data_IF_174751338770
#
_entry.id   IF_174751338770
#
_cell.length_a   1.000
_cell.length_b   1.000
_cell.length_c   1.000
_cell.angle_alpha   90.00
_cell.angle_beta   90.00
_cell.angle_gamma   90.00
#
_symmetry.space_group_name_H-M   'P 1'
#
loop_
_entity.id
_entity.type
_entity.pdbx_description
1 polymer ?
#
# COMPACT_ATOMS: atom_id res chain seq x y z
N UNK A 1 11.72 1.92 24.67
CA UNK A 1 11.87 2.05 23.08
C UNK A 1 12.92 3.19 22.82
N UNK A 2 13.66 3.43 21.59
CA UNK A 2 13.95 4.67 21.41
C UNK A 2 13.38 5.72 22.20
N UNK A 3 12.29 5.94 22.72
CA UNK A 3 11.99 7.19 23.34
C UNK A 3 11.08 6.82 24.34
N UNK A 4 11.20 7.28 25.73
CA UNK A 4 10.85 7.31 26.81
C UNK A 4 9.33 7.35 26.77
N UNK A 5 8.43 5.97 27.55
CA UNK A 5 6.90 6.14 27.23
C UNK A 5 6.35 7.33 27.60
N UNK A 6 5.23 8.02 26.88
CA UNK A 6 4.40 8.70 26.87
C UNK A 6 3.81 8.71 27.94
N UNK A 7 3.31 8.23 29.01
CA UNK A 7 2.94 7.42 30.06
C UNK A 7 3.59 8.77 31.02
N UNK A 8 5.09 8.26 31.37
CA UNK A 8 5.74 9.14 31.97
C UNK A 8 6.00 11.08 31.74
N UNK A 9 5.58 10.99 30.58
CA UNK A 9 5.33 12.98 30.47
C UNK A 9 3.78 13.42 30.54
N UNK A 10 3.00 12.39 30.64
CA UNK A 10 1.81 12.38 31.12
C UNK A 10 1.82 12.77 32.75
N UNK A 11 2.24 11.82 33.84
CA UNK A 11 2.66 11.90 34.98
C UNK A 11 3.12 13.36 35.19
N UNK A 12 4.15 13.63 34.69
CA UNK A 12 5.49 14.61 34.77
C UNK A 12 4.61 15.69 34.84
N UNK A 13 3.75 15.75 33.67
CA UNK A 13 2.97 17.18 33.60
C UNK A 13 1.58 17.69 34.42
N UNK A 14 1.73 16.86 35.34
CA UNK A 14 0.61 16.47 36.39
C UNK A 14 -0.80 16.63 35.64
N UNK A 15 -1.37 15.94 34.44
CA UNK A 15 -2.15 15.67 34.17
C UNK A 15 -3.13 15.05 34.93
N UNK A 16 -5.00 15.37 34.76
CA UNK A 16 -5.75 14.66 35.96
C UNK A 16 -6.34 13.66 35.23
N UNK A 17 -6.79 13.93 34.35
CA UNK A 17 -7.34 13.04 33.30
C UNK A 17 -7.32 12.68 31.96
N UNK A 18 -7.24 11.33 31.68
CA UNK A 18 -7.01 10.84 29.88
C UNK A 18 -8.06 10.57 29.35
N UNK A 19 -8.40 10.24 28.35
CA UNK A 19 -9.28 10.08 27.47
C UNK A 19 -9.03 9.54 25.99
N UNK A 20 -8.87 7.95 26.17
CA UNK A 20 -8.14 7.42 24.61
C UNK A 20 -9.25 6.80 24.03
N UNK A 21 -9.11 7.42 22.95
CA UNK A 21 -10.43 6.13 21.59
C UNK A 21 -10.42 4.66 21.32
N UNK A 22 -9.39 4.59 21.51
CA UNK A 22 -8.75 3.03 21.10
C UNK A 22 -7.78 2.67 22.07
N UNK A 23 -7.60 1.43 22.83
CA UNK A 23 -6.30 0.73 22.94
C UNK A 23 -5.32 0.36 22.29
N UNK A 24 -3.95 0.47 22.27
CA UNK A 24 -2.89 -0.36 21.76
C UNK A 24 -2.72 -1.79 21.70
N UNK A 25 -3.37 -2.62 20.64
CA UNK A 25 -2.71 -3.61 20.30
C UNK A 25 -1.43 -4.05 20.72
N UNK A 26 -0.87 -3.11 20.40
CA UNK A 26 0.90 -3.53 20.53
C UNK A 26 1.44 -2.84 21.89
N UNK A 27 1.05 -2.29 22.57
CA UNK A 27 1.54 -1.81 24.21
C UNK A 27 0.19 -2.39 25.34
N UNK A 28 0.68 -3.06 26.11
CA UNK A 28 0.13 -3.41 27.52
C UNK A 28 0.10 -2.22 28.09
N UNK A 29 -1.00 -1.51 28.93
CA UNK A 29 -1.53 -1.44 30.19
C UNK A 29 -1.07 0.28 30.31
N UNK A 30 -0.81 0.96 29.24
CA UNK A 30 -0.72 2.52 29.40
C UNK A 30 -1.77 3.29 30.51
N UNK A 31 -2.90 3.04 29.94
CA UNK A 31 -4.26 3.62 30.61
C UNK A 31 -3.87 3.08 31.80
N UNK A 32 -3.57 2.04 32.41
CA UNK A 32 -3.69 1.21 33.87
C UNK A 32 -2.12 1.51 34.49
N UNK A 33 -1.43 1.66 34.19
CA UNK A 33 -0.30 2.61 34.57
C UNK A 33 -0.67 4.03 35.01
N UNK A 34 -1.55 5.03 34.16
CA UNK A 34 -1.97 6.07 34.96
C UNK A 34 -2.88 6.21 35.92
N UNK A 35 -3.97 5.32 35.26
CA UNK A 35 -4.74 4.89 36.66
C UNK A 35 -3.96 4.73 38.26
N UNK A 36 -3.15 3.90 38.10
CA UNK A 36 -2.26 3.57 39.06
C UNK A 36 -1.42 5.00 39.99
N UNK A 37 -1.17 5.80 39.18
CA UNK A 37 -0.54 6.99 39.44
C UNK A 37 -1.86 8.17 40.42
N UNK A 38 -3.02 7.74 39.95
CA UNK A 38 -4.16 8.72 40.43
C UNK A 38 -4.57 9.27 39.42
N UNK A 39 -4.71 9.17 38.19
CA UNK A 39 -5.16 9.73 37.12
C UNK A 39 -6.75 9.18 36.78
N UNK A 40 -7.22 9.75 36.51
CA UNK A 40 -8.55 9.50 36.14
C UNK A 40 -8.04 8.99 34.60
N UNK A 41 -8.68 8.00 34.27
CA UNK A 41 -8.75 7.06 32.79
C UNK A 41 -10.02 6.91 32.05
N UNK A 42 -10.32 7.10 30.90
CA UNK A 42 -11.44 6.77 29.55
C UNK A 42 -10.95 6.17 28.79
N UNK A 43 -12.07 5.11 27.91
CA UNK A 43 -11.11 4.39 27.02
C UNK A 43 -12.86 4.56 26.36
N UNK A 44 -12.37 4.34 24.76
CA UNK A 44 -13.87 4.13 23.69
C UNK A 44 -14.26 5.41 23.56
N UNK A 45 -14.18 6.83 23.77
CA UNK A 45 -14.51 8.26 23.27
C UNK A 45 -13.79 8.02 21.37
N UNK A 46 -14.95 7.88 20.65
CA UNK A 46 -15.07 8.10 19.30
C UNK A 46 -14.09 7.07 18.76
N UNK A 47 -14.38 6.02 19.22
CA UNK A 47 -13.55 4.78 19.13
C UNK A 47 -13.25 4.59 17.56
N UNK A 48 -14.88 4.66 17.00
CA UNK A 48 -14.94 3.89 15.52
C UNK A 48 -14.47 4.67 14.52
N UNK A 49 -14.49 6.16 15.02
CA UNK A 49 -13.25 6.95 13.82
C UNK A 49 -12.11 6.83 14.32
N UNK A 50 -11.83 6.74 15.38
CA UNK A 50 -9.85 6.23 15.54
C UNK A 50 -9.67 4.75 15.07
N UNK A 51 -10.62 3.93 14.63
CA UNK A 51 -10.05 2.82 14.48
C UNK A 51 -10.45 2.78 12.69
N UNK A 52 -11.30 3.59 12.27
CA UNK A 52 -11.34 3.58 10.72
C UNK A 52 -10.08 4.81 10.42
N UNK A 53 -9.49 5.80 11.23
CA UNK A 53 -8.26 6.55 11.14
C UNK A 53 -7.21 5.57 10.54
N UNK A 54 -7.10 4.38 11.50
CA UNK A 54 -6.07 3.47 11.60
C UNK A 54 -5.90 2.00 10.91
N UNK A 55 -7.40 2.37 10.34
CA UNK A 55 -7.23 1.04 9.55
C UNK A 55 -6.73 0.07 8.89
N UNK A 56 -5.57 0.76 8.38
CA UNK A 56 -4.70 0.07 7.94
C UNK A 56 -3.73 -0.67 8.89
N UNK A 57 -3.21 -0.16 9.84
CA UNK A 57 -2.43 -0.30 11.03
C UNK A 57 -3.04 -1.29 11.97
N UNK A 58 -4.49 -1.60 11.84
CA UNK A 58 -5.18 -2.60 12.78
C UNK A 58 -5.28 -3.77 11.78
N UNK A 59 -6.02 -3.93 10.44
CA UNK A 59 -5.45 -5.08 9.52
C UNK A 59 -4.28 -5.18 9.36
N UNK A 60 -3.02 -4.67 9.12
CA UNK A 60 -1.74 -5.45 9.45
C UNK A 60 -1.28 -6.27 10.96
N UNK A 61 -1.65 -5.45 11.43
CA UNK A 61 -1.42 -6.05 12.99
C UNK A 61 -2.51 -7.73 13.15
N UNK A 62 -3.48 -7.66 12.63
CA UNK A 62 -4.68 -9.05 12.66
C UNK A 62 -4.17 -10.08 11.45
N UNK A 63 -3.66 -9.48 10.22
CA UNK A 63 -3.76 -10.15 8.80
C UNK A 63 -2.17 -10.73 8.36
N UNK A 64 -1.09 -9.56 9.08
CA UNK A 64 0.34 -9.35 8.54
C UNK A 64 0.56 -8.89 7.16
N UNK A 65 -0.67 -8.83 6.59
CA UNK A 65 -0.34 -7.99 5.32
C UNK A 65 -0.67 -7.09 4.84
N UNK A 66 -0.70 -5.92 4.04
CA UNK A 66 -0.72 -4.48 3.55
C UNK A 66 -2.30 -4.60 3.80
N UNK A 67 -2.70 -3.96 4.40
CA UNK A 67 -4.21 -3.12 4.22
C UNK A 67 -4.19 -2.87 2.42
N UNK A 68 -4.91 -3.34 1.73
CA UNK A 68 -5.04 -3.08 -0.15
C UNK A 68 -6.38 -1.98 0.18
N UNK A 69 -5.99 -1.15 -1.10
CA UNK A 69 -7.09 -0.68 -1.31
C UNK A 69 -6.84 -0.44 -3.05
N UNK A 70 -7.95 -0.98 -3.54
CA UNK A 70 -8.09 -0.75 -4.91
C UNK A 70 -8.57 0.92 -5.45
N UNK A 71 -8.05 1.15 -6.44
CA UNK A 71 -8.40 2.53 -6.86
C UNK A 71 -8.51 2.27 -8.60
N UNK A 72 -10.00 2.48 -9.12
CA UNK A 72 -10.63 2.32 -10.46
C UNK A 72 -11.21 3.38 -10.73
N UNK A 73 -11.38 3.73 -11.84
CA UNK A 73 -12.10 4.46 -13.02
C UNK A 73 -12.84 4.18 -13.41
N UNK A 74 -13.94 4.21 -13.66
CA UNK A 74 -14.99 4.00 -14.37
C UNK A 74 -15.99 4.35 -15.38
N UNK A 75 -16.55 4.04 -16.38
CA UNK A 75 -17.33 5.13 -16.93
C UNK A 75 -18.61 4.66 -16.41
N UNK A 76 -19.69 4.66 -16.38
CA UNK A 76 -21.31 4.78 -16.50
C UNK A 76 -21.44 3.33 -16.52
N UNK A 77 -21.18 3.17 -17.56
CA UNK A 77 -21.56 1.36 -18.05
C UNK A 77 -20.45 0.02 -17.87
N UNK A 78 -19.88 0.98 -16.92
CA UNK A 78 -19.03 0.18 -15.83
C UNK A 78 -17.70 -0.42 -16.49
N UNK A 79 -17.17 0.24 -17.75
CA UNK A 79 -15.67 -0.43 -18.36
C UNK A 79 -14.09 0.88 -17.82
N UNK A 80 -13.70 0.28 -17.46
CA UNK A 80 -12.54 0.30 -16.75
C UNK A 80 -11.76 1.06 -17.70
N UNK A 81 -11.60 0.58 -19.79
CA UNK A 81 -11.01 1.15 -20.59
C UNK A 81 -12.20 0.69 -21.75
N UNK A 82 -12.13 1.60 -22.89
CA UNK A 82 -12.63 1.17 -24.05
C UNK A 82 -12.12 0.20 -24.78
N UNK A 83 -12.87 -0.07 -25.44
CA UNK A 83 -12.32 -1.64 -26.48
C UNK A 83 -10.91 -1.58 -27.19
N UNK A 84 -10.44 -0.39 -27.31
CA UNK A 84 -9.36 -0.49 -27.87
C UNK A 84 -8.32 -0.25 -26.97
N UNK A 85 -8.21 -0.29 -25.60
CA UNK A 85 -7.72 0.09 -24.58
C UNK A 85 -7.13 1.07 -23.89
N UNK A 86 -7.68 2.27 -24.30
CA UNK A 86 -7.54 3.49 -24.38
C UNK A 86 -8.28 3.89 -23.03
N UNK A 87 -7.58 3.99 -21.95
CA UNK A 87 -8.39 4.12 -20.09
C UNK A 87 -7.42 6.22 -20.44
N UNK A 88 -7.25 6.52 -20.73
CA UNK A 88 -7.10 7.78 -20.50
C UNK A 88 -8.01 9.27 -20.32
N UNK A 89 -7.88 9.69 -19.02
CA UNK A 89 -8.67 10.73 -18.63
C UNK A 89 -10.15 10.59 -18.78
N UNK A 90 -10.24 9.17 -18.45
CA UNK A 90 -12.01 8.99 -18.01
C UNK A 90 -12.71 9.93 -17.15
N UNK A 91 -11.98 10.25 -16.08
CA UNK A 91 -12.13 10.88 -14.68
C UNK A 91 -11.48 12.36 -15.30
N UNK A 92 -12.42 13.49 -14.89
CA UNK A 92 -11.89 15.03 -14.59
C UNK A 92 -10.84 15.00 -13.83
N UNK A 93 -10.25 16.23 -13.86
CA UNK A 93 -8.86 16.94 -13.26
C UNK A 93 -8.71 16.41 -11.37
N UNK A 94 -9.97 17.20 -11.29
CA UNK A 94 -9.94 17.23 -9.78
C UNK A 94 -10.08 15.59 -9.09
N UNK A 95 -10.64 14.59 -10.16
CA UNK A 95 -10.51 12.94 -9.68
C UNK A 95 -9.26 12.56 -9.46
N UNK A 96 -8.21 12.88 -10.91
CA UNK A 96 -7.19 12.95 -10.60
C UNK A 96 -6.06 13.37 -9.98
N UNK A 97 -6.12 14.77 -9.72
CA UNK A 97 -5.34 15.20 -8.04
C UNK A 97 -6.05 14.58 -6.84
N UNK A 98 -6.45 14.02 -6.55
CA UNK A 98 -7.15 12.73 -5.21
C UNK A 98 -6.74 11.55 -5.82
N UNK A 99 -6.68 11.20 -6.94
CA UNK A 99 -6.50 10.03 -7.16
C UNK A 99 -4.93 10.03 -6.53
N UNK A 100 -4.16 10.89 -7.00
CA UNK A 100 -2.38 11.17 -7.10
C UNK A 100 -2.30 11.38 -5.45
N UNK A 101 -3.27 11.87 -4.95
CA UNK A 101 -2.76 12.77 -3.26
C UNK A 101 -2.86 11.34 -2.48
N UNK A 102 -3.61 10.33 -2.95
CA UNK A 102 -3.75 8.79 -2.62
C UNK A 102 -2.68 8.30 -2.31
N UNK A 103 -1.50 8.64 -3.31
CA UNK A 103 -0.52 8.07 -2.84
C UNK A 103 0.52 8.53 -1.73
N UNK A 104 0.35 9.47 -1.73
CA UNK A 104 0.83 10.43 -0.51
C UNK A 104 0.47 9.38 1.07
N UNK A 105 -0.77 9.00 1.02
CA UNK A 105 -1.30 8.22 2.31
C UNK A 105 -1.15 6.98 2.26
N UNK A 106 -0.40 6.55 1.13
CA UNK A 106 0.32 4.79 1.36
C UNK A 106 1.64 4.46 1.68
N UNK A 107 2.32 3.74 1.56
CA UNK A 107 3.89 2.92 1.74
C UNK A 107 3.65 2.95 0.49
N UNK A 108 3.13 2.15 -0.04
CA UNK A 108 2.95 1.45 -1.34
C UNK A 108 2.37 1.41 -2.64
N UNK A 109 2.37 1.37 -3.69
CA UNK A 109 1.61 1.53 -4.95
C UNK A 109 2.26 0.45 -5.69
N UNK A 110 1.13 -0.66 -6.55
CA UNK A 110 1.24 -1.74 -7.17
C UNK A 110 0.51 -1.42 -8.05
N UNK A 111 0.95 -2.19 -9.35
CA UNK A 111 0.67 -2.13 -10.94
C UNK A 111 1.31 -3.38 -11.50
N UNK A 112 0.51 -3.58 -12.71
CA UNK A 112 0.85 -4.95 -13.41
C UNK A 112 1.97 -4.43 -14.38
N UNK A 113 2.49 -5.04 -14.84
CA UNK A 113 3.35 -5.13 -15.82
C UNK A 113 2.93 -4.31 -17.26
N UNK A 114 1.55 -5.04 -17.31
CA UNK A 114 1.20 -4.17 -18.53
C UNK A 114 0.87 -2.48 -18.61
N UNK A 115 0.37 -2.15 -17.79
CA UNK A 115 0.53 -0.98 -17.14
C UNK A 115 1.67 -0.24 -17.63
N UNK A 116 3.03 -0.55 -17.29
CA UNK A 116 4.58 -0.09 -17.02
C UNK A 116 4.66 0.16 -18.50
N UNK A 117 4.01 -0.93 -19.34
CA UNK A 117 4.73 -1.26 -20.80
C UNK A 117 3.34 -0.22 -21.53
N UNK A 118 2.31 0.11 -21.23
CA UNK A 118 1.34 0.67 -22.15
C UNK A 118 1.56 2.19 -21.87
N UNK A 119 1.90 2.49 -20.17
CA UNK A 119 1.44 4.23 -20.02
C UNK A 119 2.91 4.56 -19.74
N UNK A 120 3.94 3.53 -19.43
CA UNK A 120 5.14 4.08 -18.86
C UNK A 120 5.61 5.32 -17.51
N UNK A 121 4.79 4.76 -16.72
CA UNK A 121 4.52 5.71 -15.45
C UNK A 121 5.63 5.44 -14.37
N UNK A 122 5.94 7.27 -14.25
CA UNK A 122 7.05 6.84 -13.15
C UNK A 122 6.49 6.59 -11.49
N UNK A 123 5.52 6.08 -11.30
CA UNK A 123 4.60 6.29 -10.16
C UNK A 123 5.17 6.84 -8.68
N UNK A 124 5.74 8.05 -8.83
CA UNK A 124 6.23 8.86 -7.80
C UNK A 124 5.01 9.32 -7.19
N UNK A 125 5.19 9.74 -5.79
CA UNK A 125 4.24 10.18 -4.71
C UNK A 125 4.85 11.98 -4.99
N UNK A 126 3.92 12.70 -4.18
CA UNK A 126 4.44 13.72 -4.40
C UNK A 126 6.27 14.29 -3.23
N UNK A 127 6.81 14.92 -3.69
CA UNK A 127 7.99 15.37 -3.33
C UNK A 127 8.26 15.20 -1.52
N UNK A 128 7.35 14.96 -0.90
CA UNK A 128 7.11 15.23 0.30
C UNK A 128 7.11 14.21 1.44
N UNK A 129 6.87 12.73 0.57
CA UNK A 129 6.82 11.65 0.92
C UNK A 129 7.96 11.38 0.76
N UNK A 130 8.39 10.85 2.36
CA UNK A 130 10.06 10.61 2.48
C UNK A 130 10.05 9.02 2.29
N UNK A 131 9.39 8.00 2.36
CA UNK A 131 8.81 6.59 2.16
C UNK A 131 8.03 6.19 1.45
N UNK A 132 8.37 5.24 -0.22
CA UNK A 132 7.55 5.52 -0.55
C UNK A 132 7.77 3.94 -1.66
N UNK A 133 7.27 3.10 -1.75
CA UNK A 133 7.77 1.90 -2.64
C UNK A 133 6.93 1.35 -4.03
N UNK A 134 7.34 1.67 -5.22
CA UNK A 134 6.82 1.28 -6.73
C UNK A 134 6.80 -0.23 -6.88
N UNK A 135 5.54 -1.05 -6.39
CA UNK A 135 5.50 -2.65 -6.98
C UNK A 135 5.14 -2.90 -7.99
N UNK A 136 5.70 -4.17 -8.86
CA UNK A 136 5.39 -4.07 -10.22
C UNK A 136 5.18 -5.33 -10.01
N UNK A 137 3.97 -6.43 -10.84
CA UNK A 137 4.13 -7.72 -11.01
C UNK A 137 4.29 -7.80 -12.43
N UNK A 138 5.21 -8.76 -12.80
CA UNK A 138 5.83 -9.42 -13.67
C UNK A 138 6.13 -10.56 -14.10
N UNK A 139 5.29 -11.79 -13.68
CA UNK A 139 6.04 -13.18 -14.01
C UNK A 139 6.64 -13.65 -14.76
N UNK A 140 6.99 -12.42 -16.07
CA UNK A 140 7.84 -13.29 -16.92
C UNK A 140 8.93 -12.03 -17.20
N UNK A 141 8.96 -11.11 -16.20
CA UNK A 141 10.61 -10.24 -16.21
C UNK A 141 10.03 -9.59 -17.62
N UNK A 142 9.10 -8.91 -18.43
CA UNK A 142 8.78 -8.51 -19.61
C UNK A 142 8.81 -6.37 -19.17
N UNK A 143 8.84 -6.23 -18.57
CA UNK A 143 9.24 -4.92 -17.87
C UNK A 143 10.29 -4.08 -18.79
N UNK A 144 10.12 -3.31 -19.23
CA UNK A 144 11.00 -2.57 -20.76
C UNK A 144 12.11 -1.87 -19.89
N UNK A 145 13.76 -1.63 -20.12
CA UNK A 145 14.73 -2.13 -19.19
C UNK A 145 14.81 -0.28 -19.04
N UNK A 146 14.11 0.44 -20.06
CA UNK A 146 14.01 2.08 -19.84
C UNK A 146 12.82 2.53 -18.94
N UNK A 147 11.96 2.18 -18.65
CA UNK A 147 11.37 1.60 -18.30
C UNK A 147 11.07 3.27 -17.07
N UNK A 148 10.11 4.20 -16.98
CA UNK A 148 10.35 5.35 -15.92
C UNK A 148 10.19 5.05 -14.20
N UNK A 149 9.54 4.20 -14.12
CA UNK A 149 9.48 3.24 -13.02
C UNK A 149 11.06 2.52 -12.13
N UNK A 150 11.72 2.08 -13.43
CA UNK A 150 13.09 2.11 -13.28
C UNK A 150 14.08 3.04 -12.73
N UNK A 151 13.47 4.19 -12.99
CA UNK A 151 14.22 5.12 -12.61
C UNK A 151 14.40 6.22 -11.20
N UNK A 152 14.98 6.84 -10.61
CA UNK A 152 15.35 7.36 -9.47
C UNK A 152 14.51 6.83 -8.64
N UNK A 153 15.61 5.58 -8.39
CA UNK A 153 15.31 4.69 -6.93
C UNK A 153 15.63 5.44 -6.00
N UNK A 154 16.56 6.18 -5.84
CA UNK A 154 16.49 7.10 -4.58
C UNK A 154 15.38 7.76 -4.22
N UNK A 155 14.05 7.87 -4.77
CA UNK A 155 13.17 8.92 -4.38
C UNK A 155 12.17 7.68 -3.89
N UNK A 156 12.11 6.54 -4.81
CA UNK A 156 11.39 5.87 -4.44
C UNK A 156 11.79 4.05 -4.89
N UNK A 157 12.02 3.57 -3.99
CA UNK A 157 12.54 2.03 -4.15
C UNK A 157 11.11 1.44 -5.34
N UNK A 158 12.18 0.65 -6.57
CA UNK A 158 11.01 -0.36 -7.21
C UNK A 158 11.31 -1.98 -6.39
N UNK A 159 10.00 -2.66 -6.53
CA UNK A 159 10.30 -4.25 -5.98
C UNK A 159 9.61 -4.15 -7.80
N UNK A 160 10.14 -5.53 -8.06
CA UNK A 160 9.29 -6.03 -8.87
C UNK A 160 8.93 -8.04 -8.67
N UNK A 161 7.77 -8.44 -8.74
CA UNK A 161 7.64 -9.79 -8.20
C UNK A 161 7.18 -10.47 -9.45
N UNK A 162 8.31 -11.34 -9.53
CA UNK A 162 8.46 -12.57 -10.87
C UNK A 162 8.18 -13.85 -10.22
N UNK A 163 8.20 -14.90 -11.69
CA UNK A 163 7.87 -16.46 -11.16
C UNK A 163 9.43 -16.48 -11.59
N UNK A 164 9.46 -18.03 -11.61
CA UNK A 164 10.63 -18.93 -12.28
C UNK A 164 10.64 -18.99 -14.00
N UNK A 165 9.29 -18.04 -14.45
CA UNK A 165 9.67 -17.88 -15.47
C UNK A 165 10.12 -16.75 -16.29
N UNK A 166 10.72 -15.97 -15.34
CA UNK A 166 11.77 -14.68 -15.70
C UNK A 166 12.65 -14.80 -16.46
N UNK A 167 12.76 -13.97 -17.28
CA UNK A 167 14.11 -14.37 -18.26
C UNK A 167 15.66 -14.38 -17.57
N UNK A 168 16.24 -14.85 -17.39
CA UNK A 168 17.11 -15.22 -16.58
C UNK A 168 18.60 -14.09 -16.67
N UNK A 169 19.39 -14.01 -18.11
CA UNK A 169 19.78 -12.52 -18.80
C UNK A 169 19.36 -11.63 -17.80
N UNK A 170 17.83 -11.17 -18.14
CA UNK A 170 17.22 -9.79 -17.59
C UNK A 170 17.15 -9.58 -16.34
N UNK A 171 17.41 -10.35 -15.77
CA UNK A 171 16.94 -10.97 -13.98
C UNK A 171 18.89 -10.19 -13.56
N UNK A 172 20.01 -10.91 -14.36
CA UNK A 172 21.07 -10.62 -13.74
C UNK A 172 21.05 -9.08 -14.02
N UNK A 173 20.32 -8.46 -15.29
CA UNK A 173 20.83 -7.22 -15.30
C UNK A 173 19.93 -6.04 -14.75
N UNK A 174 19.10 -6.41 -14.47
CA UNK A 174 18.32 -5.55 -13.65
C UNK A 174 18.47 -5.48 -12.13
N UNK A 175 19.35 -6.90 -11.35
CA UNK A 175 19.75 -6.52 -10.26
C UNK A 175 21.06 -6.03 -9.99
N UNK A 176 21.70 -6.28 -11.26
CA UNK A 176 23.03 -5.37 -11.44
C UNK A 176 23.45 -3.63 -11.32
N UNK A 177 21.78 -3.27 -12.00
CA UNK A 177 21.55 -1.72 -11.99
C UNK A 177 20.45 -1.85 -10.31
N UNK A 178 20.72 -2.41 -9.79
CA UNK A 178 20.32 -2.17 -7.95
C UNK A 178 18.61 -2.59 -7.71
N UNK A 179 17.81 -2.93 -9.45
CA UNK A 179 16.39 -3.33 -8.87
C UNK A 179 16.08 -4.50 -7.98
N UNK A 180 14.97 -4.18 -7.20
CA UNK A 180 15.07 -5.36 -6.35
C UNK A 180 13.86 -6.23 -7.01
N UNK A 181 14.30 -7.67 -7.53
CA UNK A 181 13.66 -8.41 -7.69
C UNK A 181 13.16 -9.78 -6.88
N UNK A 182 12.11 -10.02 -6.10
CA UNK A 182 11.25 -10.88 -5.83
C UNK A 182 10.70 -12.23 -6.74
N UNK A 183 11.35 -13.32 -6.36
CA UNK A 183 10.58 -14.49 -7.33
C UNK A 183 9.57 -15.16 -6.22
N UNK A 184 8.32 -15.43 -6.58
CA UNK A 184 7.10 -16.09 -5.92
C UNK A 184 6.79 -16.69 -6.68
N UNK A 185 6.16 -18.13 -6.07
CA UNK A 185 5.33 -18.92 -6.75
C UNK A 185 4.46 -18.62 -8.10
N UNK A 186 4.04 -19.55 -9.27
CA UNK A 186 3.13 -19.06 -10.37
C UNK A 186 1.97 -20.17 -9.19
N UNK A 187 1.06 -18.97 -9.49
CA UNK A 187 -0.40 -19.34 -9.56
C UNK A 187 -0.93 -19.08 -10.96
N UNK A 188 -2.26 -20.05 -11.84
CA UNK A 188 -2.64 -19.68 -12.91
C UNK A 188 -1.45 -18.80 -14.24
N UNK A 189 -0.32 -19.09 -14.04
CA UNK A 189 0.45 -18.21 -15.13
C UNK A 189 0.81 -16.75 -14.29
N UNK A 190 0.15 -16.85 -13.25
CA UNK A 190 0.33 -15.37 -12.73
C UNK A 190 1.51 -15.43 -11.40
N UNK A 191 1.75 -14.16 -11.02
CA UNK A 191 2.44 -14.41 -9.45
C UNK A 191 1.04 -14.53 -8.24
N UNK A 192 1.68 -15.54 -7.48
CA UNK A 192 0.84 -15.91 -6.40
C UNK A 192 0.57 -14.62 -6.15
N UNK A 193 -0.46 -13.73 -5.40
CA UNK A 193 -0.88 -12.88 -4.78
C UNK A 193 -0.75 -12.58 -3.23
N UNK A 194 -1.15 -13.83 -3.02
CA UNK A 194 -0.67 -14.15 -1.21
C UNK A 194 0.43 -14.44 -0.86
N UNK A 195 1.54 -14.57 -1.93
CA UNK A 195 3.35 -14.66 -1.29
C UNK A 195 3.47 -12.88 -1.52
N UNK A 196 3.14 -12.54 -2.52
CA UNK A 196 3.11 -10.99 -2.85
C UNK A 196 2.75 -10.19 -1.41
N UNK A 197 1.85 -10.18 -0.92
CA UNK A 197 0.93 -9.51 -0.12
C UNK A 197 2.06 -10.01 1.04
N UNK A 198 2.04 -11.66 1.69
CA UNK A 198 2.84 -11.87 2.79
C UNK A 198 4.16 -11.48 3.35
N UNK A 199 4.66 -11.43 1.33
CA UNK A 199 6.17 -10.90 1.62
C UNK A 199 6.36 -9.10 1.85
N UNK A 200 5.30 -8.83 1.30
CA UNK A 200 5.03 -6.99 1.29
C UNK A 200 4.98 -6.73 3.08
N UNK A 201 3.90 -7.68 3.85
CA UNK A 201 3.86 -7.44 4.93
C UNK A 201 5.29 -7.70 6.32
N UNK A 202 6.07 -8.92 5.60
CA UNK A 202 7.49 -8.86 6.12
C UNK A 202 8.26 -8.25 5.92
N UNK A 203 8.09 -6.54 4.74
CA UNK A 203 9.00 -5.92 4.84
C UNK A 203 8.11 -4.25 5.30
N UNK A 204 7.15 -4.24 6.50
CA UNK A 204 6.28 -3.75 7.43
C UNK A 204 5.74 -2.85 6.07
N UNK A 205 5.78 -3.07 5.51
CA UNK A 205 4.40 -2.09 4.28
C UNK A 205 2.44 -2.42 4.51
N UNK A 206 2.35 -1.37 5.42
CA UNK A 206 1.26 -1.70 6.56
C UNK A 206 -0.25 -1.29 4.91
N UNK A 207 -0.35 -0.04 4.17
CA UNK A 207 -1.28 0.06 3.31
C UNK A 207 -0.29 0.03 1.66
N UNK A 208 -1.05 -0.46 0.93
CA UNK A 208 -0.82 -1.16 -0.67
C UNK A 208 -2.04 -0.25 -1.32
N UNK A 209 -1.83 0.80 -2.21
CA UNK A 209 -2.44 1.12 -3.06
C UNK A 209 -2.20 0.15 -4.53
N UNK A 210 -3.45 -0.38 -4.94
CA UNK A 210 -3.01 -0.90 -6.30
C UNK A 210 -4.08 0.14 -7.16
N UNK A 211 -2.99 0.47 -8.18
CA UNK A 211 -3.23 1.20 -9.43
C UNK A 211 -3.47 0.32 -11.04
N UNK A 212 -4.17 0.86 -11.61
CA UNK A 212 -4.21 0.36 -13.35
C UNK A 212 -4.18 -1.16 -13.76
N UNK A 213 -4.92 -1.41 -14.63
CA UNK A 213 -4.77 -2.76 -15.31
C UNK A 213 -5.77 -3.74 -14.93
N UNK A 214 -7.00 -3.87 -15.46
CA UNK A 214 -8.36 -4.72 -15.29
C UNK A 214 -7.59 -6.01 -15.04
N UNK A 215 -6.74 -6.31 -15.45
CA UNK A 215 -6.11 -8.09 -15.27
C UNK A 215 -5.65 -7.97 -13.68
N UNK A 216 -5.39 -7.26 -12.92
CA UNK A 216 -4.21 -6.98 -11.89
C UNK A 216 -5.63 -6.82 -10.82
N UNK A 217 -6.31 -5.90 -11.15
CA UNK A 217 -7.72 -5.59 -10.50
C UNK A 217 -8.50 -6.56 -10.08
N UNK A 218 -9.11 -7.20 -11.53
CA UNK A 218 -9.90 -8.65 -11.06
C UNK A 218 -9.24 -9.85 -10.35
N UNK A 219 -7.93 -9.49 -10.17
CA UNK A 219 -7.29 -10.57 -9.52
C UNK A 219 -7.29 -10.19 -8.05
N UNK A 220 -6.84 -9.30 -8.02
CA UNK A 220 -7.14 -8.72 -6.48
C UNK A 220 -8.71 -9.44 -5.95
N UNK A 221 -9.80 -9.09 -6.73
CA UNK A 221 -11.36 -9.20 -6.38
C UNK A 221 -11.66 -10.76 -6.30
N UNK A 222 -11.06 -11.65 -7.22
CA UNK A 222 -11.54 -12.90 -7.15
C UNK A 222 -10.89 -13.40 -6.16
N UNK A 223 -9.76 -12.85 -5.98
CA UNK A 223 -8.93 -13.86 -4.25
C UNK A 223 -9.37 -13.31 -3.38
N UNK A 224 -10.06 -12.47 -3.45
CA UNK A 224 -10.82 -11.94 -2.12
C UNK A 224 -9.60 -10.97 -1.51
N UNK A 225 -8.75 -10.05 -2.03
CA UNK A 225 -7.94 -9.61 -1.25
C UNK A 225 -8.15 -8.17 -1.53
N UNK A 226 -8.48 -7.38 -1.30
CA UNK A 226 -9.27 -6.06 -1.13
C UNK A 226 -10.06 -5.69 0.18
N UNK A 227 -9.38 -4.87 0.71
CA UNK A 227 -9.73 -4.44 1.85
C UNK A 227 -11.14 -3.50 1.76
N UNK A 228 -10.52 -1.95 0.58
CA UNK A 228 -10.84 -0.64 0.15
C UNK A 228 -11.42 -0.48 -1.30
N UNK A 229 -11.54 0.18 -1.31
CA UNK A 229 -12.40 0.38 -2.86
C UNK A 229 -12.35 2.07 -2.97
N UNK A 230 -11.70 2.78 -3.95
CA UNK A 230 -12.04 4.20 -4.34
C UNK A 230 -12.44 4.03 -5.60
N UNK A 231 -13.83 3.84 -6.11
CA UNK A 231 -14.15 3.98 -7.47
C UNK A 231 -14.74 5.25 -7.74
N UNK A 232 -13.76 5.96 -9.30
CA UNK A 232 -14.43 6.70 -9.68
C UNK A 232 -14.90 6.51 -10.64
N UNK A 233 -16.20 7.12 -10.69
CA UNK A 233 -17.59 7.05 -11.97
C UNK A 233 -17.67 8.18 -12.67
N UNK A 234 -17.64 8.03 -14.13
CA UNK A 234 -17.46 9.07 -15.11
C UNK A 234 -18.62 9.22 -16.02
#
# INVERSE_FOLDING_TARGET
>A
GKTPPCTEKIIQAGIKKVIAATSDPTSKGGLTRLAREGIETELGVCQEEAKKLNEAFFNYLREKRPFVIVKAAISLDGKIATPGGESKWITGEKSRRFAHSLRDKVDAILVGVNTVIKDDPSLLPSPFKERFIRIVLDSRLRIPFKAQVLDEQQKALTLIFTTSRADRKKLSRLKERGIKIIKVDEEKRKVNLEQVLRKLGALKITNLLVEGGGEVIASFFEEKRVDKVFLFLA
#
